data_IF_280572043252
#
_entry.id   IF_280572043252
#
_cell.length_a   1.000
_cell.length_b   1.000
_cell.length_c   1.000
_cell.angle_alpha   90.00
_cell.angle_beta   90.00
_cell.angle_gamma   90.00
#
_symmetry.space_group_name_H-M   'P 1'
#
loop_
_entity.id
_entity.type
_entity.pdbx_description
1 polymer ?
#
# COMPACT_ATOMS: atom_id res chain seq x y z
N UNK A 1 14.90 2.44 2.63
CA UNK A 1 13.53 2.86 1.63
C UNK A 1 12.26 2.97 2.67
N UNK A 2 11.89 4.02 2.33
CA UNK A 2 10.83 4.42 3.18
C UNK A 2 9.34 4.30 2.82
N UNK A 3 8.17 3.73 2.95
CA UNK A 3 7.05 3.18 2.31
C UNK A 3 6.06 4.16 3.07
N UNK A 4 5.06 4.90 1.89
CA UNK A 4 4.71 6.01 1.75
C UNK A 4 2.77 4.97 1.32
N UNK A 5 1.82 5.30 2.40
CA UNK A 5 0.70 5.00 1.73
C UNK A 5 -0.52 6.32 1.48
N UNK A 6 -1.30 6.16 0.26
CA UNK A 6 -1.96 6.74 0.34
C UNK A 6 -3.45 6.18 -0.01
N UNK A 7 -4.86 6.86 1.01
CA UNK A 7 -5.81 6.42 0.87
C UNK A 7 -6.79 7.41 0.37
N UNK A 8 -7.64 6.63 -0.97
CA UNK A 8 -7.97 7.81 -1.83
C UNK A 8 -7.31 9.12 -2.39
N UNK A 9 -5.99 8.47 -2.62
CA UNK A 9 -4.98 9.99 -3.45
C UNK A 9 -4.86 10.94 -1.95
N UNK A 10 -5.04 10.68 -1.05
CA UNK A 10 -4.54 11.29 0.07
C UNK A 10 -3.41 10.48 1.11
N UNK A 11 -2.39 11.20 1.43
CA UNK A 11 -1.54 10.46 2.18
C UNK A 11 -1.82 10.48 3.29
N UNK A 12 -1.59 8.95 3.69
CA UNK A 12 -2.17 8.63 5.41
C UNK A 12 -0.54 8.15 6.11
N UNK A 13 -0.88 7.06 7.37
CA UNK A 13 0.03 6.47 7.90
C UNK A 13 -0.58 4.87 7.72
N UNK A 14 0.76 4.20 8.32
CA UNK A 14 1.04 2.53 8.38
C UNK A 14 -0.44 2.44 9.59
N UNK A 15 -0.22 3.02 11.00
CA UNK A 15 -1.53 2.36 11.63
C UNK A 15 -2.63 2.82 11.30
N UNK A 16 -3.11 3.63 10.36
CA UNK A 16 -4.50 4.14 10.12
C UNK A 16 -4.72 3.04 9.08
N UNK A 17 -3.63 2.60 8.08
CA UNK A 17 -4.05 1.76 7.21
C UNK A 17 -3.87 0.17 7.84
N UNK A 18 -3.81 0.03 8.86
CA UNK A 18 -3.53 -1.27 9.70
C UNK A 18 -4.61 -1.75 10.52
N UNK A 19 -5.20 -0.59 11.25
CA UNK A 19 -6.83 -0.62 11.30
C UNK A 19 -7.59 -0.28 10.46
N UNK A 20 -7.73 -0.16 9.25
CA UNK A 20 -8.59 -0.32 8.22
C UNK A 20 -8.64 -1.63 7.94
N UNK A 21 -7.09 -2.30 7.18
CA UNK A 21 -7.34 -3.37 6.57
C UNK A 21 -6.94 -4.98 7.44
N UNK A 22 -6.36 -4.81 8.75
CA UNK A 22 -5.84 -5.66 9.47
C UNK A 22 -4.15 -5.99 9.04
N UNK A 23 -3.43 -6.34 10.41
CA UNK A 23 -2.43 -6.81 10.45
C UNK A 23 -1.55 -7.62 9.33
N UNK A 24 -2.37 -9.07 8.97
CA UNK A 24 -2.29 -9.70 8.31
C UNK A 24 -2.24 -9.49 7.03
N UNK A 25 -3.24 -8.56 6.55
CA UNK A 25 -3.45 -8.34 5.37
C UNK A 25 -2.68 -7.20 4.73
N UNK A 26 -2.24 -6.26 5.53
CA UNK A 26 -1.68 -5.35 5.61
C UNK A 26 -0.07 -6.18 4.97
N UNK A 27 0.14 -6.56 5.67
CA UNK A 27 1.32 -7.42 5.40
C UNK A 27 1.85 -8.27 3.91
N UNK A 28 0.51 -8.76 3.93
CA UNK A 28 0.79 -9.45 2.30
C UNK A 28 0.07 -8.35 1.20
N UNK A 29 -0.51 -7.13 1.65
CA UNK A 29 -0.14 -6.05 0.39
C UNK A 29 0.90 -5.66 0.32
N UNK A 30 1.85 -5.49 1.52
CA UNK A 30 3.27 -4.63 1.55
C UNK A 30 4.04 -6.31 0.56
N UNK A 31 3.96 -7.12 1.31
CA UNK A 31 4.95 -8.39 0.18
C UNK A 31 4.61 -8.38 -0.68
N UNK A 32 3.17 -8.04 -1.89
CA UNK A 32 2.85 -8.11 -3.18
C UNK A 32 3.54 -6.64 -3.67
N UNK A 33 3.10 -5.26 -3.30
CA UNK A 33 4.13 -4.05 -3.53
C UNK A 33 5.24 -4.19 -3.73
N UNK A 34 5.84 -5.31 -2.54
CA UNK A 34 7.68 -5.13 -2.53
C UNK A 34 7.96 -6.01 -3.88
N UNK A 35 7.27 -7.16 -4.11
CA UNK A 35 7.43 -8.06 -5.25
C UNK A 35 7.62 -7.42 -6.69
N UNK A 36 6.05 -6.12 -6.93
CA UNK A 36 5.91 -5.38 -7.60
C UNK A 36 7.24 -4.64 -8.24
N UNK A 37 7.29 -3.70 -7.08
CA UNK A 37 8.36 -2.66 -7.17
C UNK A 37 10.02 -3.50 -7.44
N UNK A 38 10.09 -4.91 -7.03
CA UNK A 38 11.32 -5.08 -7.56
C UNK A 38 11.55 -5.41 -9.09
N UNK A 39 10.38 -6.21 -9.63
CA UNK A 39 9.87 -6.35 -11.06
C UNK A 39 9.91 -5.12 -11.54
N UNK A 40 9.53 -3.89 -11.62
CA UNK A 40 9.19 -3.20 -12.14
C UNK A 40 8.99 -1.68 -11.27
N UNK A 41 9.83 -0.96 -10.66
CA UNK A 41 9.64 0.20 -9.94
C UNK A 41 9.02 1.32 -10.66
N UNK A 42 8.61 1.35 -11.63
CA UNK A 42 7.86 2.26 -12.37
C UNK A 42 6.28 1.96 -12.04
N UNK A 43 5.71 0.70 -11.73
CA UNK A 43 4.06 0.71 -11.26
C UNK A 43 3.80 1.09 -9.92
N UNK A 44 2.50 1.71 -10.54
CA UNK A 44 2.04 2.03 -9.02
C UNK A 44 1.15 1.18 -8.37
N UNK A 45 1.50 1.01 -6.94
CA UNK A 45 0.37 -0.10 -6.48
C UNK A 45 -0.57 -0.17 -6.13
N UNK A 46 -1.57 -0.10 -6.35
CA UNK A 46 -2.97 0.44 -6.06
C UNK A 46 -3.99 -0.66 -5.68
N UNK A 47 -4.38 -0.82 -4.26
CA UNK A 47 -4.96 -2.21 -4.13
C UNK A 47 -6.41 -1.48 -3.87
N UNK A 48 -7.64 -2.29 -4.07
CA UNK A 48 -8.94 -1.66 -4.02
C UNK A 48 -9.70 -2.71 -2.72
N UNK A 49 -10.05 -1.21 -1.57
CA UNK A 49 -10.78 -1.90 -0.38
C UNK A 49 -12.36 -1.63 -0.81
N UNK A 50 -13.06 -2.17 -1.42
CA UNK A 50 -14.56 -1.50 -1.35
C UNK A 50 -14.33 -0.54 -2.63
N UNK A 51 -14.92 0.49 -1.86
CA UNK A 51 -15.21 1.56 -2.64
C UNK A 51 -13.90 2.89 -2.14
N UNK A 52 -12.83 2.24 -1.60
CA UNK A 52 -11.62 2.75 -1.07
C UNK A 52 -10.46 2.27 -2.01
N UNK A 53 -9.51 3.01 -2.37
CA UNK A 53 -8.00 2.58 -3.12
C UNK A 53 -7.15 3.35 -2.27
N UNK A 54 -6.59 2.20 -1.87
CA UNK A 54 -5.17 2.05 -0.88
C UNK A 54 -4.09 2.13 -2.76
N UNK A 55 -2.93 3.29 -1.95
CA UNK A 55 -1.80 2.85 -2.79
C UNK A 55 -0.42 3.23 -1.98
N UNK A 56 0.23 2.35 -2.41
CA UNK A 56 1.76 2.23 -1.73
C UNK A 56 2.27 2.73 -2.79
N UNK A 57 3.68 2.77 -1.75
CA UNK A 57 4.35 3.84 -2.38
C UNK A 57 6.36 3.28 -1.79
N UNK A 58 7.31 3.07 -2.56
CA UNK A 58 8.37 2.97 -2.24
C UNK A 58 9.73 4.23 -2.74
N UNK A 59 10.02 4.72 -1.53
CA UNK A 59 11.52 5.63 -1.72
C UNK A 59 12.19 5.80 -1.48
#
# INVERSE_FOLDING_TARGET
>A
MKTIFYLNGKKTTRKAVKELVGEERLKRMLNEAKETFMEDPGIQNDFFLGHQMLTIEFC
#
